data_IF_827596385127
#
_entry.id   IF_827596385127
#
_cell.length_a   1.000
_cell.length_b   1.000
_cell.length_c   1.000
_cell.angle_alpha   90.00
_cell.angle_beta   90.00
_cell.angle_gamma   90.00
#
_symmetry.space_group_name_H-M   'P 1'
#
loop_
_entity.id
_entity.type
_entity.pdbx_description
1 polymer ?
#
# COMPACT_ATOMS: atom_id res chain seq x y z
N UNK A 1 23.27 -6.49 -1.32
CA UNK A 1 22.75 -7.32 -2.43
C UNK A 1 21.37 -8.01 -2.18
N UNK A 2 20.78 -7.17 -3.23
CA UNK A 2 18.69 -6.96 -3.11
C UNK A 2 18.46 -8.22 -3.06
N UNK A 3 17.90 -8.63 -1.75
CA UNK A 3 16.46 -9.69 -2.03
C UNK A 3 16.01 -9.33 -2.84
N UNK A 4 16.08 -9.84 -4.44
CA UNK A 4 15.12 -10.37 -5.78
C UNK A 4 13.83 -11.40 -4.65
N UNK A 5 13.28 -10.79 -5.06
CA UNK A 5 11.66 -12.00 -4.53
C UNK A 5 11.85 -13.16 -5.47
N UNK A 6 12.86 -12.97 -6.17
CA UNK A 6 13.43 -14.80 -6.58
C UNK A 6 14.17 -15.32 -5.90
N UNK A 7 14.25 -15.02 -4.81
CA UNK A 7 15.50 -15.76 -3.95
C UNK A 7 14.49 -16.20 -2.63
N UNK A 8 13.26 -16.70 -2.82
CA UNK A 8 12.13 -17.14 -1.54
C UNK A 8 12.52 -18.86 -1.96
N UNK A 9 12.70 -19.29 -0.91
CA UNK A 9 12.48 -20.89 -1.54
C UNK A 9 11.43 -21.44 -2.20
N UNK A 10 11.57 -21.88 -3.00
CA UNK A 10 10.67 -22.34 -3.98
C UNK A 10 9.06 -23.01 -3.24
N UNK A 11 8.34 -21.93 -3.36
CA UNK A 11 6.97 -22.70 -2.69
C UNK A 11 6.96 -23.97 -3.68
N UNK A 12 6.85 -25.26 -3.95
CA UNK A 12 6.44 -26.40 -4.47
C UNK A 12 4.97 -26.41 -4.10
N UNK A 13 4.34 -25.85 -4.93
CA UNK A 13 2.95 -27.04 -5.80
C UNK A 13 2.73 -27.71 -6.41
N UNK A 14 2.65 -28.92 -5.67
CA UNK A 14 2.75 -30.36 -6.86
C UNK A 14 4.26 -30.90 -7.33
N UNK A 15 5.15 -30.55 -7.18
CA UNK A 15 6.34 -30.96 -7.90
C UNK A 15 6.81 -30.20 -9.02
N UNK A 16 6.25 -29.12 -9.26
CA UNK A 16 6.60 -28.08 -10.11
C UNK A 16 7.67 -27.02 -9.71
N UNK A 17 8.68 -26.53 -10.17
CA UNK A 17 8.92 -25.53 -9.68
C UNK A 17 8.08 -23.89 -10.07
N UNK A 18 8.07 -23.44 -8.99
CA UNK A 18 6.85 -22.36 -9.51
C UNK A 18 8.08 -21.42 -10.45
N UNK A 19 8.27 -21.37 -11.48
CA UNK A 19 9.15 -20.69 -12.20
C UNK A 19 8.22 -19.24 -12.01
N UNK A 20 9.50 -18.10 -11.60
CA UNK A 20 8.78 -16.66 -11.24
C UNK A 20 7.85 -16.19 -10.09
N UNK A 21 7.86 -15.76 -9.36
CA UNK A 21 7.20 -14.83 -8.56
C UNK A 21 7.28 -13.40 -9.12
N UNK A 22 7.06 -13.85 -10.82
CA UNK A 22 6.56 -12.76 -11.68
C UNK A 22 4.91 -11.86 -10.86
N UNK A 23 5.06 -11.43 -10.48
CA UNK A 23 3.87 -10.49 -10.51
C UNK A 23 3.28 -10.01 -12.11
N UNK A 24 2.96 -10.66 -12.85
CA UNK A 24 2.68 -10.26 -13.85
C UNK A 24 2.08 -8.72 -14.18
N UNK A 25 2.62 -8.26 -14.89
CA UNK A 25 2.20 -6.55 -14.69
C UNK A 25 0.98 -6.77 -15.29
N UNK A 26 0.56 -5.56 -14.72
CA UNK A 26 -1.43 -5.04 -14.81
C UNK A 26 -1.53 -4.88 -16.12
N UNK A 27 -0.92 -4.04 -17.27
CA UNK A 27 -1.25 -4.78 -18.34
C UNK A 27 -0.99 -6.06 -18.88
N UNK A 28 -0.23 -6.94 -18.57
CA UNK A 28 -0.34 -8.51 -19.06
C UNK A 28 -1.69 -9.12 -18.42
N UNK A 29 -2.27 -8.62 -17.30
CA UNK A 29 -3.64 -8.97 -16.86
C UNK A 29 -4.41 -8.21 -17.88
N UNK A 30 -4.55 -7.23 -17.66
CA UNK A 30 -5.77 -6.43 -18.73
C UNK A 30 -5.75 -6.89 -20.29
N UNK A 31 -4.49 -7.67 -20.72
CA UNK A 31 -4.43 -8.29 -22.01
C UNK A 31 -4.76 -9.83 -21.93
N UNK A 32 -5.06 -10.00 -21.02
CA UNK A 32 -5.07 -11.52 -20.82
C UNK A 32 -4.27 -12.59 -20.86
N UNK A 33 -2.88 -11.95 -20.80
CA UNK A 33 -1.45 -12.83 -21.04
C UNK A 33 -1.05 -13.51 -19.69
N UNK A 34 -1.65 -13.03 -18.76
CA UNK A 34 -1.46 -13.94 -17.45
C UNK A 34 -2.37 -15.63 -17.14
N UNK A 35 -2.07 -16.52 -16.67
CA UNK A 35 -2.45 -17.67 -16.65
C UNK A 35 -3.27 -17.44 -15.21
N UNK A 36 -3.50 -16.30 -14.15
CA UNK A 36 -3.99 -16.37 -13.15
C UNK A 36 -4.81 -15.63 -13.67
N UNK A 37 -6.08 -15.68 -12.67
CA UNK A 37 -7.06 -15.07 -12.19
C UNK A 37 -6.60 -13.43 -11.51
N UNK A 38 -7.39 -12.49 -11.46
CA UNK A 38 -7.63 -11.27 -10.77
C UNK A 38 -7.38 -11.64 -9.12
N UNK A 39 -8.78 -12.71 -8.59
CA UNK A 39 -8.38 -12.83 -7.50
C UNK A 39 -7.21 -13.66 -6.73
N UNK A 40 -6.78 -14.79 -7.90
CA UNK A 40 -5.50 -15.95 -7.30
C UNK A 40 -4.64 -14.94 -7.42
N UNK A 41 -4.35 -13.96 -8.08
CA UNK A 41 -2.60 -13.38 -8.51
C UNK A 41 -3.22 -11.70 -6.98
N UNK A 42 -4.11 -10.99 -6.48
CA UNK A 42 -4.54 -10.82 -5.34
C UNK A 42 -4.27 -11.22 -4.09
N UNK A 43 -4.22 -12.52 -3.98
CA UNK A 43 -4.17 -13.84 -2.69
C UNK A 43 -2.84 -14.13 -2.94
N UNK A 44 -2.27 -14.35 -3.89
CA UNK A 44 -0.91 -14.24 -4.18
C UNK A 44 -0.14 -13.39 -3.10
N UNK A 45 -0.13 -12.65 -3.87
CA UNK A 45 0.28 -10.46 -3.53
C UNK A 45 0.01 -10.47 -2.11
N UNK A 46 -1.47 -11.00 -1.52
CA UNK A 46 -1.53 -10.77 -0.11
C UNK A 46 -0.67 -11.18 0.40
N UNK A 47 -0.34 -12.85 0.45
CA UNK A 47 0.20 -13.86 0.99
C UNK A 47 1.60 -13.33 1.33
N UNK A 48 2.64 -13.08 0.00
CA UNK A 48 3.87 -13.01 0.21
C UNK A 48 4.35 -11.71 1.25
N UNK A 49 3.04 -10.18 0.95
CA UNK A 49 3.02 -9.08 1.63
C UNK A 49 2.83 -9.36 3.27
N UNK A 50 2.20 -10.40 3.29
CA UNK A 50 1.73 -10.66 4.76
C UNK A 50 2.97 -11.43 5.06
N UNK A 51 3.87 -12.14 4.60
CA UNK A 51 5.10 -12.91 5.44
C UNK A 51 6.25 -11.94 5.46
N UNK A 52 6.27 -11.49 4.35
CA UNK A 52 7.09 -9.83 4.56
C UNK A 52 6.87 -8.74 5.49
N UNK A 53 5.84 -8.71 5.96
CA UNK A 53 5.21 -7.51 7.25
C UNK A 53 5.45 -8.59 8.04
N UNK A 54 4.95 -9.43 8.41
CA UNK A 54 5.60 -10.04 9.86
C UNK A 54 6.98 -10.16 10.02
N UNK A 55 7.54 -10.54 9.61
CA UNK A 55 9.10 -10.89 9.02
C UNK A 55 9.51 -9.46 9.22
N UNK A 56 9.25 -8.23 9.00
CA UNK A 56 9.90 -7.16 8.94
C UNK A 56 9.16 -6.95 10.41
N UNK A 57 8.44 -7.15 11.16
CA UNK A 57 7.75 -6.93 12.21
C UNK A 57 9.18 -7.29 13.66
N UNK A 58 9.23 -8.79 13.14
CA UNK A 58 10.45 -9.48 14.04
C UNK A 58 11.86 -9.36 13.55
N UNK A 59 12.26 -8.41 12.54
CA UNK A 59 13.37 -7.93 12.41
C UNK A 59 13.98 -7.53 13.68
N UNK A 60 15.43 -8.04 14.17
CA UNK A 60 16.47 -7.24 15.07
C UNK A 60 16.94 -5.82 14.43
N UNK A 61 17.02 -4.95 15.34
CA UNK A 61 18.56 -3.58 14.60
C UNK A 61 19.32 -3.78 13.82
N UNK A 62 19.99 -5.03 14.39
CA UNK A 62 21.52 -5.09 13.87
C UNK A 62 21.64 -5.84 12.51
N UNK A 63 20.38 -6.28 11.73
CA UNK A 63 20.16 -6.55 10.61
C UNK A 63 19.99 -5.66 9.55
N UNK A 64 21.02 -4.98 8.88
CA UNK A 64 20.64 -3.71 8.29
C UNK A 64 20.22 -3.59 7.08
N UNK A 65 20.79 -4.85 6.36
CA UNK A 65 20.61 -4.95 4.54
C UNK A 65 19.23 -5.36 4.54
N UNK A 66 18.64 -6.76 4.99
CA UNK A 66 17.49 -6.98 4.71
C UNK A 66 16.72 -6.13 5.36
N UNK A 67 16.69 -5.38 6.43
CA UNK A 67 15.72 -4.12 6.92
C UNK A 67 15.29 -3.19 5.78
N UNK A 68 16.61 -2.95 5.23
CA UNK A 68 16.74 -1.88 3.86
C UNK A 68 15.63 -2.19 3.00
N UNK A 69 15.81 -3.52 2.76
CA UNK A 69 15.35 -4.05 1.66
C UNK A 69 13.71 -4.31 1.85
N UNK A 70 13.32 -4.65 2.89
CA UNK A 70 12.11 -4.76 3.70
C UNK A 70 11.82 -3.31 3.85
N UNK A 71 12.07 -1.92 4.06
CA UNK A 71 12.04 -0.78 4.04
C UNK A 71 10.69 -0.47 2.94
N UNK A 72 11.78 -0.73 1.58
CA UNK A 72 11.85 -0.50 0.43
C UNK A 72 10.25 -0.76 -0.15
N UNK A 73 10.17 -2.34 0.07
CA UNK A 73 9.24 -3.38 0.04
C UNK A 73 7.88 -2.69 0.32
N UNK A 74 7.83 -2.35 1.80
CA UNK A 74 6.91 -1.71 2.55
C UNK A 74 6.29 -0.63 1.76
N UNK A 75 7.26 0.56 1.54
CA UNK A 75 7.34 1.39 1.26
C UNK A 75 6.39 1.77 -0.35
N UNK A 76 7.14 0.71 -0.99
CA UNK A 76 6.77 0.13 -2.48
C UNK A 76 5.05 0.11 -2.59
N UNK A 77 4.65 -0.81 -1.48
CA UNK A 77 3.33 -1.43 -1.42
C UNK A 77 2.25 -0.11 -0.95
N UNK A 78 3.04 0.24 0.34
CA UNK A 78 2.12 1.57 0.43
C UNK A 78 1.57 2.73 -0.32
N UNK A 79 2.96 3.12 -1.47
CA UNK A 79 2.44 3.34 -1.86
C UNK A 79 2.17 3.31 -3.47
N UNK A 80 1.15 2.15 -4.09
CA UNK A 80 0.82 1.57 -4.38
C UNK A 80 -0.65 2.31 -4.87
N UNK A 81 -1.56 1.22 -3.88
CA UNK A 81 -2.65 1.94 -4.15
C UNK A 81 -3.34 2.59 -2.87
N UNK A 82 -3.09 3.23 -2.08
CA UNK A 82 -3.14 4.16 -1.30
C UNK A 82 -2.77 5.58 -1.41
N UNK A 83 -1.85 5.87 -2.51
CA UNK A 83 -1.36 7.09 -3.04
C UNK A 83 -1.75 7.69 -4.24
N UNK A 84 -2.48 6.22 -4.72
CA UNK A 84 -3.37 6.63 -6.22
C UNK A 84 -5.12 6.93 -6.33
N UNK A 85 -5.43 7.82 -7.41
CA UNK A 85 -6.79 8.13 -7.23
C UNK A 85 -7.89 6.80 -8.03
N UNK A 86 -8.73 6.78 -7.15
CA UNK A 86 -9.54 5.12 -7.55
C UNK A 86 -11.05 6.10 -7.69
N UNK A 87 -11.38 6.20 -9.12
CA UNK A 87 -12.49 6.97 -9.25
C UNK A 87 -13.27 5.93 -11.07
N UNK A 88 -12.45 4.46 -11.21
CA UNK A 88 -13.35 4.22 -12.02
C UNK A 88 -13.08 2.64 -11.67
N UNK A 89 -13.84 1.89 -12.77
CA UNK A 89 -13.88 0.31 -12.24
C UNK A 89 -12.66 0.01 -12.77
N UNK A 90 -12.06 0.14 -13.64
CA UNK A 90 -10.68 -0.96 -13.52
C UNK A 90 -9.39 0.08 -12.56
N UNK A 91 -9.85 1.02 -12.06
CA UNK A 91 -8.96 1.10 -11.09
C UNK A 91 -9.39 0.61 -9.44
N UNK A 92 -10.44 0.65 -9.54
CA UNK A 92 -11.05 -0.62 -8.46
C UNK A 92 -11.02 -2.03 -8.64
N UNK A 93 -10.67 -2.79 -9.76
CA UNK A 93 -9.94 -4.21 -9.65
C UNK A 93 -8.94 -4.07 -9.49
N UNK A 94 -7.66 -3.04 -10.16
CA UNK A 94 -6.02 -2.85 -9.44
C UNK A 94 -6.56 -2.65 -7.86
N UNK A 95 -7.35 -1.99 -7.40
CA UNK A 95 -6.82 -1.59 -6.04
C UNK A 95 -7.40 -2.99 -5.18
N UNK A 96 -8.07 -4.30 -5.56
CA UNK A 96 -8.29 -5.45 -5.90
C UNK A 96 -7.15 -6.18 -5.35
N UNK A 97 -6.23 -5.50 -6.13
CA UNK A 97 -4.69 -6.24 -6.01
C UNK A 97 -3.96 -5.85 -4.47
N UNK A 98 -3.63 -4.96 -4.64
CA UNK A 98 -2.99 -3.79 -3.68
C UNK A 98 -3.56 -3.15 -2.86
N UNK A 99 -4.59 -2.99 -2.55
CA UNK A 99 -5.17 -2.88 -0.97
C UNK A 99 -5.02 -3.75 -0.08
N UNK A 100 -5.33 -4.77 -0.44
CA UNK A 100 -5.17 -6.34 0.56
C UNK A 100 -3.62 -6.38 1.03
N UNK A 101 -3.10 -6.02 0.05
CA UNK A 101 -0.84 -6.39 0.10
C UNK A 101 -0.63 -5.36 0.86
N UNK A 102 -1.10 -3.70 1.12
CA UNK A 102 -1.25 -2.99 1.21
C UNK A 102 -1.50 -2.97 3.09
N UNK A 103 -2.39 -3.37 3.24
CA UNK A 103 -3.26 -3.63 4.53
C UNK A 103 -2.67 -4.68 5.06
N UNK A 104 -1.91 -5.78 4.78
CA UNK A 104 -1.03 -6.92 5.86
C UNK A 104 0.27 -5.73 5.74
N UNK A 105 0.53 -5.05 5.75
CA UNK A 105 1.88 -4.36 5.98
C UNK A 105 1.49 -3.27 7.23
N UNK A 106 0.19 -2.85 7.35
CA UNK A 106 -0.44 -1.84 8.27
C UNK A 106 -1.03 -3.18 9.24
N UNK A 107 -1.45 -4.27 9.17
CA UNK A 107 -1.96 -5.08 10.23
C UNK A 107 -0.85 -6.19 11.10
N UNK A 108 0.16 -6.22 10.43
CA UNK A 108 1.48 -7.03 10.82
C UNK A 108 2.82 -6.51 11.36
N UNK A 109 3.13 -4.77 11.19
CA UNK A 109 3.95 -4.14 10.88
C UNK A 109 3.74 -2.56 11.25
N UNK A 110 2.75 -2.59 11.73
CA UNK A 110 2.54 -1.01 11.90
C UNK A 110 3.40 -0.06 12.97
N UNK A 111 3.12 -0.56 13.85
CA UNK A 111 4.66 -0.16 14.85
C UNK A 111 5.73 -0.08 14.74
N UNK A 112 6.10 -0.65 13.37
CA UNK A 112 7.62 -0.66 13.06
C UNK A 112 7.28 0.55 12.02
N UNK A 113 6.61 0.72 11.15
CA UNK A 113 6.13 1.31 10.34
C UNK A 113 5.85 2.90 10.57
N UNK A 114 5.32 3.17 11.45
CA UNK A 114 5.29 4.37 12.11
C UNK A 114 6.49 4.48 12.90
N UNK A 115 7.49 3.99 13.35
CA UNK A 115 9.02 4.21 13.56
C UNK A 115 9.34 4.38 12.80
N UNK A 116 9.67 3.79 12.08
CA UNK A 116 10.53 4.20 10.14
C UNK A 116 10.01 5.89 10.03
N UNK A 117 7.99 6.23 10.05
CA UNK A 117 8.33 7.80 9.59
C UNK A 117 8.73 8.49 10.99
N UNK A 118 8.95 8.22 12.04
CA UNK A 118 9.05 8.74 12.93
C UNK A 118 10.59 9.41 12.92
N UNK A 119 11.59 8.28 12.23
CA UNK A 119 12.78 8.20 11.90
C UNK A 119 13.26 8.87 10.78
N UNK A 120 12.12 9.23 10.02
CA UNK A 120 12.65 9.44 8.28
C UNK A 120 13.43 8.83 7.51
N UNK A 121 13.38 7.51 7.97
CA UNK A 121 14.00 6.22 6.99
C UNK A 121 13.41 6.46 5.62
N UNK A 122 14.42 6.39 4.79
CA UNK A 122 14.65 6.37 3.25
C UNK A 122 14.65 7.70 2.82
N UNK A 123 14.22 8.52 3.73
CA UNK A 123 13.65 10.02 3.25
C UNK A 123 14.89 10.64 2.22
N UNK A 124 14.48 10.93 1.10
CA UNK A 124 15.72 11.57 0.38
C UNK A 124 15.25 12.67 -0.24
N UNK A 125 13.83 13.77 0.25
CA UNK A 125 13.68 15.18 0.14
C UNK A 125 13.63 15.54 -1.52
N UNK A 126 13.15 14.35 -2.21
CA UNK A 126 13.12 14.80 -3.29
C UNK A 126 11.55 13.06 -4.27
N UNK A 127 10.68 13.76 -4.37
CA UNK A 127 9.89 11.88 -5.07
C UNK A 127 10.42 10.98 -6.29
N UNK A 128 11.04 10.49 -6.55
CA UNK A 128 11.30 9.60 -7.32
C UNK A 128 10.23 9.25 -7.78
N UNK A 129 10.54 9.07 -9.36
CA UNK A 129 9.06 8.68 -9.88
C UNK A 129 8.68 7.54 -10.13
N UNK A 130 7.56 7.19 -10.23
CA UNK A 130 7.45 6.03 -10.59
C UNK A 130 6.08 6.21 -11.37
N UNK A 131 5.84 4.63 -12.32
CA UNK A 131 4.72 4.44 -12.67
C UNK A 131 3.72 3.25 -11.88
N UNK A 132 2.99 4.37 -11.44
CA UNK A 132 2.17 3.97 -10.17
C UNK A 132 0.55 3.52 -11.12
N UNK A 133 -0.25 3.11 -10.08
CA UNK A 133 -1.21 1.48 -10.54
C UNK A 133 -2.15 2.53 -11.61
N UNK A 134 -1.77 3.40 -11.83
CA UNK A 134 -2.53 4.58 -13.41
C UNK A 134 -1.86 3.54 -14.50
N UNK A 135 -0.43 3.65 -14.77
CA UNK A 135 0.01 2.83 -16.10
C UNK A 135 -0.90 3.80 -17.63
N UNK A 136 -1.06 3.10 -18.17
CA UNK A 136 -2.37 3.26 -19.61
C UNK A 136 -3.58 4.23 -18.99
N UNK A 137 -4.32 3.73 -17.75
CA UNK A 137 -5.52 4.19 -17.20
C UNK A 137 -5.28 6.03 -16.36
N UNK A 138 -4.48 5.90 -16.35
CA UNK A 138 -4.03 7.65 -15.97
C UNK A 138 -4.33 7.88 -14.15
N UNK A 139 -4.28 7.13 -13.57
CA UNK A 139 -4.83 7.15 -12.00
C UNK A 139 -3.05 8.15 -11.36
N UNK A 140 -3.74 9.43 -10.93
CA UNK A 140 -3.02 10.39 -10.60
C UNK A 140 -2.61 10.38 -8.92
N UNK A 141 -0.87 10.58 -8.94
CA UNK A 141 -0.27 10.27 -7.72
C UNK A 141 -1.21 11.36 -7.06
N UNK A 142 -1.64 11.14 -5.88
CA UNK A 142 -2.38 11.91 -5.30
C UNK A 142 -1.44 12.63 -3.86
N UNK A 143 -0.26 11.68 -3.60
CA UNK A 143 0.82 12.14 -2.90
C UNK A 143 1.93 13.19 -3.25
N UNK A 144 2.23 14.28 -2.20
CA UNK A 144 3.33 15.47 -3.37
C UNK A 144 4.63 15.53 -2.31
N UNK A 145 4.16 15.09 -1.18
CA UNK A 145 5.80 15.43 -0.52
C UNK A 145 6.32 14.89 -1.05
N UNK A 146 7.36 14.47 0.09
CA UNK A 146 8.67 13.92 -0.46
C UNK A 146 8.88 12.25 -0.09
N UNK A 147 9.91 11.99 -0.78
CA UNK A 147 10.01 9.98 -0.88
C UNK A 147 10.40 9.79 0.26
N UNK A 148 10.13 8.59 0.48
CA UNK A 148 10.72 7.62 2.05
C UNK A 148 9.74 7.83 3.26
N UNK A 149 9.73 7.36 4.53
CA UNK A 149 8.81 7.27 5.37
C UNK A 149 8.16 8.64 6.03
N UNK A 150 7.86 8.94 6.39
CA UNK A 150 7.45 10.57 6.77
C UNK A 150 6.12 10.30 7.85
N UNK A 151 5.95 11.16 8.69
CA UNK A 151 4.93 11.15 10.10
C UNK A 151 3.66 12.16 9.06
N UNK A 152 3.92 12.64 7.90
CA UNK A 152 3.04 13.20 7.31
C UNK A 152 2.59 12.15 6.07
N UNK A 153 3.05 11.32 5.54
CA UNK A 153 2.40 9.84 4.68
C UNK A 153 2.33 9.12 5.28
N UNK A 154 2.48 8.76 6.60
CA UNK A 154 1.29 7.94 7.63
C UNK A 154 0.22 8.93 7.89
N UNK A 155 0.07 9.68 8.42
CA UNK A 155 -1.76 10.38 8.26
C UNK A 155 -1.75 10.31 6.58
N UNK A 156 -1.36 11.00 5.56
CA UNK A 156 -1.89 10.70 4.44
C UNK A 156 -2.30 9.45 4.24
N UNK A 157 -1.68 8.31 4.11
CA UNK A 157 -2.09 6.49 4.20
C UNK A 157 -3.43 6.58 4.83
N UNK A 158 -3.30 6.72 6.37
CA UNK A 158 -4.23 6.71 7.04
C UNK A 158 -5.77 7.44 6.55
N UNK A 159 -5.94 8.36 6.34
CA UNK A 159 -7.14 9.10 5.02
C UNK A 159 -7.14 8.69 3.62
N UNK A 160 -6.20 7.80 3.52
CA UNK A 160 -6.18 7.14 2.24
C UNK A 160 -7.38 6.05 2.02
N UNK A 161 -6.86 4.91 3.56
CA UNK A 161 -7.49 3.97 3.67
C UNK A 161 -9.28 4.09 3.94
N UNK A 162 -9.17 5.67 4.68
CA UNK A 162 -10.54 6.30 4.97
C UNK A 162 -11.37 6.49 3.76
N UNK A 163 -11.00 6.93 2.35
CA UNK A 163 -11.39 7.20 1.16
C UNK A 163 -11.65 5.56 0.95
N UNK A 164 -10.87 4.73 0.62
CA UNK A 164 -11.18 3.17 0.08
C UNK A 164 -12.43 2.76 0.84
N UNK A 165 -12.14 2.93 2.32
CA UNK A 165 -13.51 2.52 3.36
C UNK A 165 -15.05 3.23 2.38
N UNK A 166 -14.60 4.32 1.78
CA UNK A 166 -15.92 5.12 0.99
C UNK A 166 -16.75 4.34 -0.38
N UNK A 167 -15.70 3.89 -0.93
CA UNK A 167 -16.04 3.36 -1.93
C UNK A 167 -17.59 2.37 -2.50
N UNK A 168 -17.62 1.84 -1.07
CA UNK A 168 -18.92 1.13 -1.09
C UNK A 168 -20.06 2.11 -1.18
N UNK A 169 -20.25 3.29 -0.63
CA UNK A 169 -20.93 4.32 -0.58
C UNK A 169 -21.40 5.14 -2.45
N UNK A 170 -20.11 5.13 -3.11
CA UNK A 170 -20.20 5.37 -4.11
C UNK A 170 -20.83 4.68 -5.13
N UNK A 171 -21.69 3.94 -5.30
CA UNK A 171 -22.43 2.97 -6.24
C UNK A 171 -21.50 1.88 -7.07
N UNK A 172 -20.49 1.69 -6.04
CA UNK A 172 -19.47 0.26 -6.64
C UNK A 172 -19.73 -0.77 -5.69
N UNK A 173 -20.66 -1.90 -6.35
CA UNK A 173 -21.08 -3.17 -6.21
C UNK A 173 -20.88 -3.93 -6.65
N UNK A 174 -19.85 -5.06 -6.13
CA UNK A 174 -19.21 -6.05 -6.02
C UNK A 174 -18.09 -6.96 -4.86
N UNK A 175 -18.15 -8.09 -5.05
CA UNK A 175 -17.10 -8.76 -3.98
C UNK A 175 -15.92 -8.23 -4.10
N UNK A 176 -15.03 -7.94 -5.37
CA UNK A 176 -13.80 -7.13 -4.99
C UNK A 176 -13.94 -6.01 -4.07
N UNK A 177 -14.93 -4.69 -4.43
CA UNK A 177 -15.51 -3.74 -3.62
C UNK A 177 -15.23 -4.20 -1.90
N UNK A 178 -16.19 -5.42 -1.45
CA UNK A 178 -16.66 -5.85 -0.19
C UNK A 178 -14.92 -5.83 0.45
N UNK A 179 -13.87 -6.95 -0.28
CA UNK A 179 -12.78 -7.09 -0.05
C UNK A 179 -11.99 -5.85 0.41
N UNK A 180 -11.57 -5.09 -1.09
CA UNK A 180 -10.91 -3.92 -0.84
C UNK A 180 -11.39 -3.14 0.50
N UNK A 181 -12.52 -2.74 0.68
CA UNK A 181 -13.23 -2.22 1.76
C UNK A 181 -12.91 -2.88 2.76
N UNK A 182 -13.07 -3.84 3.27
CA UNK A 182 -12.79 -4.78 4.70
C UNK A 182 -11.48 -4.94 4.81
N UNK A 183 -10.52 -4.82 3.79
CA UNK A 183 -8.69 -4.56 4.22
C UNK A 183 -8.68 -3.58 4.72
N UNK A 184 -9.22 -2.26 4.28
CA UNK A 184 -8.79 -0.72 4.49
C UNK A 184 -9.31 -0.53 5.72
N UNK A 185 -10.42 -0.96 6.18
CA UNK A 185 -11.26 -0.76 7.50
C UNK A 185 -10.45 -1.41 8.40
N UNK A 186 -9.81 -2.77 8.24
CA UNK A 186 -8.80 -3.33 9.31
C UNK A 186 -7.84 -2.44 9.42
N UNK A 187 -6.71 -2.07 8.59
CA UNK A 187 -5.73 -1.80 8.10
C UNK A 187 -5.86 -0.04 8.79
N UNK A 188 -6.72 1.16 8.12
CA UNK A 188 -6.86 2.14 9.40
C UNK A 188 -7.59 2.06 10.89
N UNK A 189 -8.19 0.97 11.01
CA UNK A 189 -8.32 0.83 12.33
C UNK A 189 -7.07 0.32 13.15
N UNK A 190 -5.98 -0.57 12.77
CA UNK A 190 -4.74 -0.76 13.32
C UNK A 190 -4.05 0.54 13.22
N UNK A 191 -4.11 1.59 12.43
CA UNK A 191 -3.03 2.52 12.40
C UNK A 191 -3.49 3.87 13.64
N UNK A 192 -5.13 3.78 13.87
CA UNK A 192 -5.14 4.15 15.02
C UNK A 192 -4.77 3.83 16.51
N UNK A 193 -5.04 2.38 16.36
CA UNK A 193 -4.83 1.92 17.55
C UNK A 193 -3.32 2.33 18.27
N UNK A 194 -2.27 1.88 16.59
CA UNK A 194 -0.67 2.13 17.07
C UNK A 194 -0.80 3.72 17.64
N UNK A 195 -1.44 4.58 17.19
CA UNK A 195 -1.29 5.72 17.10
C UNK A 195 -1.34 6.57 18.96
N UNK A 196 -2.39 5.12 19.42
CA UNK A 196 -2.82 5.93 20.85
C UNK A 196 -1.68 5.06 21.75
N UNK A 197 -1.38 4.14 21.48
CA UNK A 197 -0.40 3.24 22.27
C UNK A 197 0.86 3.94 22.26
N UNK A 198 1.21 4.47 21.03
CA UNK A 198 2.47 5.29 21.06
C UNK A 198 2.65 6.36 21.60
N UNK A 199 1.60 7.48 22.03
CA UNK A 199 1.05 8.56 23.11
C UNK A 199 1.28 9.56 21.57
N UNK A 200 0.79 9.70 20.69
CA UNK A 200 1.28 10.04 19.61
C UNK A 200 -0.25 11.03 18.73
N UNK A 201 -0.53 12.16 19.23
CA UNK A 201 -1.28 13.34 19.28
C UNK A 201 -1.18 13.71 18.23
N UNK A 202 -1.94 13.48 16.84
CA UNK A 202 -2.55 13.81 15.56
C UNK A 202 -2.66 15.01 15.31
N UNK A 203 -3.69 15.22 16.31
CA UNK A 203 -4.38 16.66 16.30
C UNK A 203 -4.37 17.32 15.56
N UNK A 204 -3.25 18.08 15.15
CA UNK A 204 -2.55 19.16 14.67
C UNK A 204 -2.35 19.00 12.83
N UNK A 205 -2.38 17.70 12.25
CA UNK A 205 -1.84 17.18 10.98
C UNK A 205 -3.13 17.47 9.94
N UNK A 206 -3.97 16.62 10.74
CA UNK A 206 -5.40 17.17 9.60
C UNK A 206 -5.79 17.92 9.46
N UNK A 207 -5.82 19.45 9.93
CA UNK A 207 -5.89 20.85 10.01
C UNK A 207 -5.64 20.96 8.43
N UNK A 208 -4.38 20.75 7.95
CA UNK A 208 -3.48 21.25 6.73
C UNK A 208 -3.91 20.69 5.29
N UNK A 209 -4.87 19.34 5.73
CA UNK A 209 -5.75 18.55 4.30
C UNK A 209 -7.20 19.37 4.04
N UNK A 210 -7.55 20.34 4.98
CA UNK A 210 -9.13 20.72 4.95
C UNK A 210 -8.70 22.06 4.97
N UNK A 211 -8.28 22.88 3.88
CA UNK A 211 -8.13 23.92 3.27
C UNK A 211 -7.39 23.88 1.92
N UNK A 212 -8.58 23.74 0.97
CA UNK A 212 -8.52 24.54 -0.50
C UNK A 212 -9.75 23.97 -0.90
N UNK A 213 -11.13 24.08 -1.49
CA UNK A 213 -11.19 25.95 -1.45
C UNK A 213 -12.88 26.35 -1.36
N UNK A 214 -12.97 26.95 -0.62
CA UNK A 214 -14.48 27.21 -0.69
C UNK A 214 -14.13 28.71 -0.29
N UNK A 215 -14.52 29.25 -1.21
CA UNK A 215 -15.19 30.93 -1.49
C UNK A 215 -14.16 31.68 -2.51
N UNK A 216 -14.71 31.68 -3.64
CA UNK A 216 -14.58 32.83 -5.06
C UNK A 216 -15.37 32.54 -6.22
N UNK A 217 -16.44 33.01 -6.21
CA UNK A 217 -16.61 34.76 -6.14
C UNK A 217 -18.21 34.45 -6.30
N UNK A 218 -19.09 35.25 -5.57
CA UNK A 218 -20.22 36.25 -5.69
C UNK A 218 -19.68 36.97 -6.63
N UNK A 219 -20.63 37.60 -7.74
CA UNK A 219 -20.72 38.60 -7.79
C UNK A 219 -21.53 38.43 -9.07
#
# INVERSE_FOLDING_TARGET
MLLHLSKLPDVLSDSVPCKENDIHTIEDIDLGNCPLTWPQQAQQYKQANTFAAIYTSALSPSITHERKSMQHTTLHCLSQAPEVEISTHRQIRRAGIHIPAASAWLLHAAPRILKFCNSKELYHGNLEWRSWLGGSDGGKCLWSGDEGFSVERWVFWKHRFGVVVGLGRRGFASRVVDDVVGCARRAGKVMREVEQEDGFAVDGVLGLFGRDDVSSLVL
#
